data_IF_560970595329
#
_entry.id   IF_560970595329
#
_cell.length_a   1.000
_cell.length_b   1.000
_cell.length_c   1.000
_cell.angle_alpha   90.00
_cell.angle_beta   90.00
_cell.angle_gamma   90.00
#
_symmetry.space_group_name_H-M   'P 1'
#
loop_
_entity.id
_entity.type
_entity.pdbx_description
1 polymer ?
#
# COMPACT_ATOMS: atom_id res chain seq x y z
N UNK A 1 -3.25 -13.06 -5.57
CA UNK A 1 -2.32 -14.06 -4.97
C UNK A 1 -1.57 -13.97 -3.72
N UNK A 2 -1.51 -14.20 -2.94
CA UNK A 2 -0.71 -14.02 -1.67
C UNK A 2 0.20 -13.82 -1.63
N UNK A 3 0.65 -14.15 -2.90
CA UNK A 3 2.73 -14.24 -3.54
C UNK A 3 2.89 -12.86 -4.22
N UNK A 4 1.75 -11.72 -4.35
CA UNK A 4 2.10 -10.77 -5.47
C UNK A 4 1.68 -9.52 -4.03
N UNK A 5 1.15 -9.79 -2.87
CA UNK A 5 1.00 -8.98 -2.06
C UNK A 5 2.37 -9.03 -1.05
N UNK A 6 2.70 -10.03 -0.80
CA UNK A 6 4.02 -10.22 -0.01
C UNK A 6 5.65 -9.56 -1.03
N UNK A 7 5.65 -9.92 -2.18
CA UNK A 7 6.57 -9.00 -2.82
C UNK A 7 6.60 -8.02 -3.38
N UNK A 8 5.14 -7.08 -3.15
CA UNK A 8 4.77 -5.56 -3.38
C UNK A 8 5.34 -4.96 -1.79
N UNK A 9 4.94 -5.59 -0.85
CA UNK A 9 5.96 -5.31 0.46
C UNK A 9 6.89 -5.04 0.88
N UNK A 10 7.89 -6.62 0.27
CA UNK A 10 9.43 -6.37 0.36
C UNK A 10 9.77 -5.23 -0.78
N UNK A 11 9.45 -5.13 -1.87
CA UNK A 11 9.48 -3.93 -2.80
C UNK A 11 9.47 -2.30 -2.00
N UNK A 12 8.44 -2.36 -1.71
CA UNK A 12 8.42 -0.79 -0.50
C UNK A 12 9.40 -0.67 0.38
N UNK A 13 9.42 -1.76 1.43
CA UNK A 13 10.19 -1.41 2.26
C UNK A 13 12.14 -1.58 1.34
N UNK A 14 12.14 -1.63 0.93
CA UNK A 14 13.27 -1.76 -0.06
C UNK A 14 13.79 -0.63 -1.06
N UNK A 15 12.73 0.39 -1.17
CA UNK A 15 12.63 1.83 -1.64
C UNK A 15 12.51 2.34 -0.12
N UNK A 16 12.17 1.95 1.18
CA UNK A 16 12.40 3.01 2.09
C UNK A 16 13.20 3.17 2.87
N UNK A 17 14.01 1.68 2.93
CA UNK A 17 15.78 1.62 3.50
C UNK A 17 16.40 2.20 2.34
N UNK A 18 16.17 2.36 1.17
CA UNK A 18 17.11 2.88 0.02
C UNK A 18 16.96 4.81 0.20
N UNK A 19 15.42 5.23 0.26
CA UNK A 19 15.63 6.41 0.09
C UNK A 19 15.44 7.16 1.34
N UNK A 20 15.15 7.03 2.53
CA UNK A 20 14.75 6.70 3.90
C UNK A 20 13.56 6.37 4.05
N UNK A 21 13.05 5.96 5.49
CA UNK A 21 11.83 5.96 5.51
C UNK A 21 10.75 6.97 6.08
N UNK A 22 11.47 8.18 5.73
CA UNK A 22 11.02 9.53 6.01
C UNK A 22 10.37 10.06 5.01
N UNK A 23 11.03 9.76 3.55
CA UNK A 23 10.31 10.30 2.35
C UNK A 23 9.42 9.27 1.56
N UNK A 24 8.98 8.09 2.33
CA UNK A 24 7.97 7.22 1.82
C UNK A 24 6.66 7.80 2.70
N UNK A 25 5.03 7.28 2.12
CA UNK A 25 4.10 7.03 2.41
C UNK A 25 3.61 6.24 2.87
N UNK A 26 3.93 5.04 4.00
CA UNK A 26 3.42 3.43 3.58
C UNK A 26 2.13 3.91 5.25
N UNK A 27 1.23 3.08 4.67
CA UNK A 27 0.27 2.95 5.51
C UNK A 27 -0.22 1.05 5.14
N UNK A 28 -1.23 0.76 6.69
CA UNK A 28 -1.78 -0.89 6.70
C UNK A 28 -0.69 -1.36 7.14
N UNK A 29 -1.71 -2.96 7.35
CA UNK A 29 -0.85 -3.89 8.66
C UNK A 29 0.20 -4.09 8.11
N UNK A 30 1.34 -4.69 8.90
CA UNK A 30 2.19 -5.56 8.67
C UNK A 30 1.92 -7.06 8.58
N UNK A 31 2.85 -8.18 8.06
CA UNK A 31 3.00 -9.21 7.86
C UNK A 31 1.86 -9.75 8.98
N UNK A 32 2.87 -9.95 10.00
CA UNK A 32 2.64 -10.62 11.18
C UNK A 32 1.16 -9.81 12.15
N UNK A 33 0.94 -9.04 11.72
CA UNK A 33 -0.49 -8.14 12.17
C UNK A 33 -2.03 -8.49 11.37
N UNK A 34 -1.82 -8.75 10.30
CA UNK A 34 -2.54 -9.57 9.11
C UNK A 34 -2.44 -10.77 9.89
N UNK A 35 -1.49 -11.70 10.06
CA UNK A 35 -1.44 -12.93 10.89
C UNK A 35 -2.21 -13.34 11.57
N UNK A 36 -2.22 -12.29 12.55
CA UNK A 36 -2.56 -12.45 13.87
C UNK A 36 -4.15 -11.99 14.06
N UNK A 37 -4.62 -11.09 12.99
CA UNK A 37 -5.91 -10.57 12.84
C UNK A 37 -6.84 -11.97 11.79
N UNK A 38 -6.03 -12.85 11.16
CA UNK A 38 -6.86 -13.91 10.25
C UNK A 38 -6.97 -15.12 11.78
N UNK A 39 -5.94 -15.47 12.69
CA UNK A 39 -6.40 -16.27 13.70
C UNK A 39 -7.37 -16.04 14.54
N UNK A 40 -7.31 -14.78 15.31
CA UNK A 40 -8.22 -14.55 15.43
C UNK A 40 -10.10 -13.94 14.98
N UNK A 41 -10.15 -14.30 13.94
CA UNK A 41 -10.82 -14.12 13.31
C UNK A 41 -11.60 -12.66 12.53
N UNK A 42 -10.90 -12.49 11.17
CA UNK A 42 -11.81 -11.31 11.14
C UNK A 42 -12.78 -10.99 10.46
N UNK A 43 -13.78 -9.57 10.91
CA UNK A 43 -14.95 -9.50 10.48
C UNK A 43 -14.66 -7.93 10.13
N UNK A 44 -14.92 -7.50 9.14
CA UNK A 44 -14.69 -6.27 8.48
C UNK A 44 -15.57 -5.16 9.20
N UNK A 45 -17.02 -5.86 9.54
CA UNK A 45 -18.04 -4.82 9.99
C UNK A 45 -17.82 -4.49 11.54
N UNK A 46 -16.94 -5.13 12.20
CA UNK A 46 -16.29 -4.36 13.53
C UNK A 46 -15.69 -3.22 13.25
N UNK A 47 -14.86 -3.32 12.40
CA UNK A 47 -14.17 -2.55 11.92
C UNK A 47 -14.89 -0.93 11.45
N UNK A 48 -15.59 -0.92 10.49
CA UNK A 48 -16.92 -0.03 9.75
C UNK A 48 -17.73 0.56 10.78
N UNK A 49 -18.42 -0.45 12.05
CA UNK A 49 -18.97 -0.18 13.04
C UNK A 49 -18.21 1.14 13.90
N UNK A 50 -16.84 0.64 13.87
CA UNK A 50 -15.67 1.79 14.93
C UNK A 50 -14.99 2.95 13.94
N UNK A 51 -15.44 2.85 12.62
CA UNK A 51 -15.21 4.43 11.93
C UNK A 51 -16.63 4.76 11.26
N UNK A 52 -16.87 5.86 11.91
CA UNK A 52 -17.76 6.65 11.02
C UNK A 52 -17.79 7.45 9.81
N UNK A 53 -16.15 7.42 9.22
CA UNK A 53 -15.92 7.73 8.34
C UNK A 53 -16.15 6.94 7.23
N UNK A 54 -15.50 5.52 7.38
CA UNK A 54 -15.94 4.25 6.91
C UNK A 54 -17.12 3.65 6.46
N UNK A 55 -18.21 3.87 7.68
CA UNK A 55 -19.56 3.77 7.39
C UNK A 55 -20.47 4.75 6.73
N UNK A 56 -20.29 5.59 6.80
CA UNK A 56 -20.39 6.75 5.73
C UNK A 56 -20.15 6.77 4.32
N UNK A 57 -18.68 6.31 4.09
CA UNK A 57 -18.58 5.99 3.36
C UNK A 57 -18.74 4.79 2.03
N UNK A 58 -19.02 3.89 2.83
CA UNK A 58 -20.32 3.31 2.29
C UNK A 58 -21.56 3.15 2.15
N UNK A 59 -21.74 3.72 2.67
CA UNK A 59 -23.06 4.57 3.11
C UNK A 59 -23.38 5.15 1.99
N UNK A 60 -22.47 6.00 1.34
CA UNK A 60 -23.09 7.00 0.13
C UNK A 60 -22.70 5.62 -0.94
N UNK A 61 -22.24 5.01 -0.79
CA UNK A 61 -21.14 3.90 -2.44
C UNK A 61 -22.54 3.25 -2.18
N UNK A 62 -23.40 2.83 -1.36
CA UNK A 62 -24.73 2.21 -1.54
C UNK A 62 -25.90 2.93 -2.07
N UNK A 63 -26.00 3.87 -1.75
CA UNK A 63 -26.95 4.76 -2.62
C UNK A 63 -26.99 4.89 -4.00
N UNK A 64 -25.70 4.77 -4.62
CA UNK A 64 -25.11 4.82 -5.92
C UNK A 64 -25.13 6.56 -6.14
N UNK A 65 -24.55 6.51 -7.04
CA UNK A 65 -24.27 7.54 -8.13
C UNK A 65 -23.91 8.18 -8.98
N UNK A 66 -24.90 8.67 -9.84
CA UNK A 66 -25.16 8.95 -11.67
C UNK A 66 -25.72 8.01 -12.05
N UNK A 67 -26.36 6.93 -11.54
CA UNK A 67 -27.61 6.18 -12.30
C UNK A 67 -26.60 4.85 -11.83
N UNK A 68 -25.49 5.08 -11.31
CA UNK A 68 -24.26 3.85 -11.38
C UNK A 68 -24.99 2.81 -9.88
N UNK A 69 -24.71 1.63 -9.85
CA UNK A 69 -24.69 1.28 -8.91
C UNK A 69 -23.23 0.15 -8.12
N UNK A 70 -23.37 0.16 -6.68
CA UNK A 70 -21.64 0.20 -5.78
C UNK A 70 -21.82 -1.07 -5.01
N UNK A 71 -23.58 -1.78 -5.20
CA UNK A 71 -23.86 -2.44 -4.31
C UNK A 71 -22.88 -3.70 -3.63
N UNK A 72 -22.05 -4.74 -5.34
CA UNK A 72 -20.95 -5.35 -5.18
C UNK A 72 -20.42 -5.16 -4.49
N UNK A 73 -19.18 -3.71 -4.51
CA UNK A 73 -18.51 -3.66 -4.02
C UNK A 73 -18.60 -3.41 -2.40
N UNK A 74 -19.64 -2.81 -2.20
CA UNK A 74 -19.61 -2.54 -0.98
C UNK A 74 -20.01 -3.50 -0.16
N UNK A 75 -21.05 -4.51 -0.85
CA UNK A 75 -21.32 -5.67 -0.21
C UNK A 75 -20.01 -6.77 0.19
N UNK A 76 -19.05 -7.04 -0.70
CA UNK A 76 -18.19 -7.51 -0.11
C UNK A 76 -17.17 -7.05 0.84
N UNK A 77 -17.25 -5.38 1.05
CA UNK A 77 -16.19 -4.59 1.68
C UNK A 77 -16.59 -4.65 2.89
N UNK A 78 -18.12 -5.49 3.15
CA UNK A 78 -18.83 -5.27 4.66
C UNK A 78 -19.04 -6.91 4.95
N UNK A 79 -18.87 -7.63 3.88
CA UNK A 79 -19.52 -9.20 4.35
C UNK A 79 -18.19 -10.30 3.94
N UNK A 80 -17.39 -9.77 3.85
CA UNK A 80 -15.92 -10.64 3.16
C UNK A 80 -14.41 -9.63 3.17
N UNK A 81 -14.42 -8.57 2.47
CA UNK A 81 -13.45 -7.98 2.53
C UNK A 81 -11.89 -8.84 2.50
N UNK A 82 -11.37 -9.50 1.57
CA UNK A 82 -10.80 -10.65 1.85
C UNK A 82 -8.78 -9.89 1.70
N UNK A 83 -9.04 -8.81 1.31
CA UNK A 83 -7.59 -7.67 1.32
C UNK A 83 -7.70 -6.62 2.39
N UNK A 84 -8.58 -7.14 3.56
CA UNK A 84 -8.80 -6.28 4.95
C UNK A 84 -8.51 -4.81 4.67
N UNK A 85 -9.16 -4.05 3.64
CA UNK A 85 -9.28 -2.76 3.14
C UNK A 85 -10.16 -2.54 4.81
N UNK A 86 -11.03 -2.25 5.23
CA UNK A 86 -11.34 -2.06 6.16
C UNK A 86 -10.63 -2.02 7.60
N UNK A 87 -9.67 -2.58 7.62
CA UNK A 87 -8.90 -2.72 8.42
C UNK A 87 -7.83 -1.65 8.62
N UNK A 88 -7.25 -1.48 7.14
CA UNK A 88 -6.49 -0.63 6.88
C UNK A 88 -6.79 0.44 7.08
N UNK A 89 -8.18 0.67 6.46
CA UNK A 89 -9.01 2.02 6.44
C UNK A 89 -8.66 3.63 7.39
N UNK A 90 -8.25 3.05 8.17
CA UNK A 90 -8.15 4.46 9.35
C UNK A 90 -6.39 4.69 9.21
N UNK A 91 -5.74 3.80 8.73
CA UNK A 91 -4.58 4.47 8.58
C UNK A 91 -3.89 4.73 6.89
N UNK A 92 -4.77 4.03 6.43
CA UNK A 92 -5.31 5.01 5.00
C UNK A 92 -5.05 6.11 5.16
N UNK A 93 -6.46 6.51 6.10
CA UNK A 93 -6.93 8.52 6.06
C UNK A 93 -5.74 9.24 6.87
N UNK A 94 -4.46 8.44 7.82
CA UNK A 94 -4.08 9.14 8.74
C UNK A 94 -2.95 9.33 7.23
N UNK A 95 -2.26 8.59 6.51
CA UNK A 95 -1.74 8.98 5.36
C UNK A 95 -1.94 9.99 4.92
N UNK A 96 -3.00 10.05 3.91
CA UNK A 96 -3.70 10.60 3.47
C UNK A 96 -3.33 12.51 3.50
N UNK A 97 -3.66 12.00 5.21
CA UNK A 97 -3.80 13.69 5.92
C UNK A 97 -1.94 13.85 6.29
N UNK A 98 -1.16 13.26 6.34
CA UNK A 98 -0.12 13.52 6.04
C UNK A 98 0.34 13.95 4.75
N UNK A 99 0.03 12.92 3.29
CA UNK A 99 0.17 13.48 2.33
C UNK A 99 -0.02 15.01 2.12
N UNK A 100 -1.12 15.32 2.27
CA UNK A 100 -1.82 16.29 2.43
C UNK A 100 -0.97 18.00 3.09
N UNK A 101 0.04 17.54 4.24
CA UNK A 101 0.49 18.16 5.20
C UNK A 101 1.77 18.56 4.62
N UNK A 102 2.19 17.13 3.81
CA UNK A 102 3.54 17.40 3.46
C UNK A 102 3.75 18.19 1.85
N UNK A 103 2.30 17.77 0.62
CA UNK A 103 2.54 18.71 -0.44
C UNK A 103 2.01 20.10 0.04
N UNK A 104 1.63 20.37 0.94
CA UNK A 104 1.71 21.86 0.70
C UNK A 104 2.84 22.68 1.05
N UNK A 105 3.83 21.56 2.10
CA UNK A 105 5.23 22.32 2.00
C UNK A 105 5.99 22.08 0.83
N UNK A 106 6.48 22.79 0.13
CA UNK A 106 6.69 22.33 -1.65
C UNK A 106 7.78 22.82 -1.12
N UNK A 107 8.91 22.85 -0.41
CA UNK A 107 10.12 22.68 -0.01
C UNK A 107 10.76 21.51 0.23
N UNK A 108 10.09 20.81 1.12
CA UNK A 108 10.13 19.63 1.49
C UNK A 108 9.78 18.43 0.84
N UNK A 109 8.64 18.45 0.11
CA UNK A 109 8.03 17.86 -1.15
C UNK A 109 9.00 17.64 -2.11
N UNK A 110 9.82 18.53 -2.89
CA UNK A 110 10.48 18.75 -3.57
C UNK A 110 12.33 17.76 -2.76
N UNK A 111 12.30 18.07 -1.66
CA UNK A 111 13.48 17.49 -1.10
C UNK A 111 13.17 15.64 -1.42
N UNK A 112 11.78 15.25 -0.51
CA UNK A 112 11.91 13.94 -0.76
C UNK A 112 11.55 13.32 -1.71
N UNK A 113 11.02 13.63 -2.96
CA UNK A 113 10.84 13.74 -4.81
C UNK A 113 12.38 13.42 -5.14
N UNK A 114 13.43 14.08 -4.55
CA UNK A 114 14.62 14.38 -5.12
C UNK A 114 15.32 13.30 -4.59
N UNK A 115 15.31 12.89 -2.81
CA UNK A 115 15.91 12.07 -2.53
C UNK A 115 15.46 10.11 -3.53
N UNK A 116 13.75 10.10 -3.15
CA UNK A 116 13.53 9.27 -3.80
C UNK A 116 13.91 8.85 -5.33
N UNK A 117 13.47 9.85 -6.08
CA UNK A 117 14.59 9.80 -7.91
C UNK A 117 16.14 9.63 -7.34
N UNK A 118 17.04 10.09 -6.71
CA UNK A 118 18.27 9.90 -6.70
C UNK A 118 18.28 8.60 -6.28
N UNK A 119 18.19 7.89 -5.18
CA UNK A 119 17.92 6.34 -4.67
C UNK A 119 17.25 5.51 -5.72
N UNK A 120 16.62 5.76 -6.78
CA UNK A 120 16.23 4.97 -7.36
C UNK A 120 16.61 4.29 -8.50
N UNK A 121 18.22 4.39 -8.31
CA UNK A 121 18.72 3.73 -9.40
C UNK A 121 19.11 2.08 -8.74
N UNK A 122 19.14 1.76 -8.04
CA UNK A 122 19.28 0.17 -7.05
C UNK A 122 18.05 -0.55 -7.74
N UNK A 123 16.74 0.26 -8.37
CA UNK A 123 15.76 -0.44 -8.99
C UNK A 123 15.81 -0.45 -10.33
N UNK A 124 17.15 -0.15 -11.36
CA UNK A 124 17.21 0.20 -12.53
C UNK A 124 17.24 -1.22 -13.42
N UNK A 125 16.20 -1.44 -14.38
CA UNK A 125 16.26 -2.60 -15.05
C UNK A 125 18.15 -3.63 -15.39
N UNK A 126 18.34 -2.98 -15.84
CA UNK A 126 20.15 -2.95 -15.99
C UNK A 126 20.65 -3.94 -15.14
N UNK A 127 20.40 -3.17 -13.68
CA UNK A 127 21.31 -3.97 -12.73
C UNK A 127 20.11 -5.00 -12.15
N UNK A 128 18.92 -5.61 -12.39
CA UNK A 128 18.42 -6.31 -12.53
C UNK A 128 18.75 -7.35 -13.11
N UNK A 129 18.88 -7.65 -14.23
CA UNK A 129 19.13 -8.26 -15.16
C UNK A 129 20.65 -8.91 -15.20
N UNK A 130 21.96 -7.80 -14.88
CA UNK A 130 22.89 -7.93 -14.34
C UNK A 130 23.18 -9.08 -12.93
N UNK A 131 22.21 -8.77 -12.02
CA UNK A 131 22.17 -10.04 -10.68
C UNK A 131 21.27 -10.82 -11.32
N UNK A 132 20.79 -11.08 -12.23
CA UNK A 132 20.08 -11.89 -12.75
C UNK A 132 21.37 -12.64 -13.66
N UNK A 133 21.81 -12.33 -14.39
CA UNK A 133 23.27 -12.95 -15.04
C UNK A 133 24.20 -13.55 -14.13
N UNK A 134 24.61 -12.65 -13.38
CA UNK A 134 25.82 -13.21 -12.41
C UNK A 134 25.36 -13.91 -11.21
N UNK A 135 24.14 -13.83 -10.81
CA UNK A 135 23.76 -14.35 -9.38
C UNK A 135 23.25 -15.98 -9.80
N UNK A 136 22.34 -16.22 -11.00
CA UNK A 136 21.22 -17.14 -11.07
C UNK A 136 21.62 -17.81 -12.75
N UNK A 137 22.26 -17.38 -13.18
CA UNK A 137 22.70 -17.37 -15.12
C UNK A 137 24.05 -18.42 -14.77
N UNK A 138 24.71 -17.47 -13.83
CA UNK A 138 25.87 -17.38 -14.48
C UNK A 138 26.37 -17.24 -15.39
N UNK A 139 25.61 -15.95 -16.16
CA UNK A 139 26.27 -16.07 -17.73
C UNK A 139 27.04 -14.94 -17.73
N UNK A 140 28.05 -14.68 -18.69
CA UNK A 140 29.33 -13.97 -18.97
C UNK A 140 28.84 -12.42 -19.14
N UNK A 141 28.92 -11.28 -19.16
CA UNK A 141 28.43 -9.92 -19.18
C UNK A 141 29.34 -9.87 -20.56
N UNK A 142 28.78 -9.86 -21.61
CA UNK A 142 29.27 -9.66 -22.68
C UNK A 142 29.76 -8.12 -22.49
N UNK A 143 30.84 -7.58 -22.77
CA UNK A 143 31.02 -5.68 -23.01
C UNK A 143 30.77 -5.45 -24.53
#
# INVERSE_FOLDING_TARGET
SEAAGLVGLDYLFEIADAAGKENELIFGMLTPEVNNLKQVGYHPNAFIMGDDVANNALNFLERGWNGENFSEVTSNLRNSDPYMVMADFKDYRRAQADLQRLYADREKWAQMSLKNTANSGIFSADRSVLDYARDIWHAPVVK
#
